data_IF_387028018889
#
_entry.id   IF_387028018889
#
_cell.length_a   1.000
_cell.length_b   1.000
_cell.length_c   1.000
_cell.angle_alpha   90.00
_cell.angle_beta   90.00
_cell.angle_gamma   90.00
#
_symmetry.space_group_name_H-M   'P 1'
#
loop_
_entity.id
_entity.type
_entity.pdbx_description
1 polymer ?
#
# COMPACT_ATOMS: atom_id res chain seq x y z
N UNK A 1 -12.33 -10.89 -14.96
CA UNK A 1 -11.13 -10.43 -13.77
C UNK A 1 -10.27 -11.73 -13.58
N UNK A 2 -10.21 -12.79 -13.50
CA UNK A 2 -9.71 -13.94 -13.29
C UNK A 2 -8.39 -14.37 -14.33
N UNK A 3 -9.14 -14.43 -15.31
CA UNK A 3 -8.12 -14.07 -16.97
C UNK A 3 -7.28 -12.59 -17.35
N UNK A 4 -7.71 -11.63 -16.93
CA UNK A 4 -7.00 -10.42 -16.26
C UNK A 4 -5.90 -10.56 -15.73
N UNK A 5 -6.23 -11.17 -14.24
CA UNK A 5 -5.09 -11.31 -13.21
C UNK A 5 -3.92 -12.04 -13.76
N UNK A 6 -4.71 -13.26 -14.10
CA UNK A 6 -3.56 -14.34 -15.10
C UNK A 6 -2.38 -13.84 -15.74
N UNK A 7 -3.11 -12.91 -16.42
CA UNK A 7 -2.48 -12.14 -17.62
C UNK A 7 -1.18 -10.73 -17.27
N UNK A 8 -1.97 -10.57 -16.65
CA UNK A 8 -1.10 -9.45 -15.44
C UNK A 8 -0.03 -10.17 -14.61
N UNK A 9 -0.21 -11.19 -14.02
CA UNK A 9 0.98 -11.65 -13.58
C UNK A 9 1.93 -12.63 -14.12
N UNK A 10 1.01 -13.23 -15.64
CA UNK A 10 2.02 -13.58 -16.33
C UNK A 10 3.33 -12.11 -17.42
N UNK A 11 2.82 -11.28 -17.41
CA UNK A 11 3.72 -9.94 -17.89
C UNK A 11 4.72 -9.84 -16.88
N UNK A 12 3.96 -9.30 -15.46
CA UNK A 12 5.08 -9.43 -14.61
C UNK A 12 6.05 -10.28 -14.72
N UNK A 13 6.28 -11.35 -14.51
CA UNK A 13 6.86 -12.59 -14.73
C UNK A 13 7.71 -12.70 -15.98
N UNK A 14 6.98 -12.51 -16.83
CA UNK A 14 8.03 -12.14 -18.11
C UNK A 14 8.95 -10.68 -18.51
N UNK A 15 8.01 -9.97 -18.23
CA UNK A 15 8.80 -8.36 -17.89
C UNK A 15 10.19 -8.65 -16.85
N UNK A 16 10.25 -9.49 -15.98
CA UNK A 16 11.14 -9.08 -15.20
C UNK A 16 12.22 -10.13 -15.44
N UNK A 17 11.76 -11.52 -15.93
CA UNK A 17 12.64 -12.58 -16.57
C UNK A 17 13.57 -11.68 -17.49
N UNK A 18 12.66 -10.76 -18.62
CA UNK A 18 13.19 -10.01 -19.45
C UNK A 18 14.54 -9.44 -19.17
N UNK A 19 14.62 -8.50 -18.14
CA UNK A 19 15.18 -7.56 -17.71
C UNK A 19 16.41 -8.50 -16.86
N UNK A 20 16.10 -9.65 -16.15
CA UNK A 20 17.38 -10.33 -15.55
C UNK A 20 18.33 -11.15 -16.65
N UNK A 21 17.37 -11.21 -17.86
CA UNK A 21 18.53 -11.77 -18.72
C UNK A 21 18.93 -11.44 -19.94
N UNK A 22 18.70 -10.16 -19.91
CA UNK A 22 19.29 -9.10 -20.80
C UNK A 22 20.96 -9.07 -20.65
N UNK A 23 21.33 -9.28 -19.76
CA UNK A 23 22.88 -9.68 -19.73
C UNK A 23 23.81 -10.68 -20.49
N UNK A 24 22.94 -11.93 -20.40
CA UNK A 24 23.00 -13.10 -20.98
C UNK A 24 22.88 -12.98 -22.58
N UNK A 25 21.98 -11.86 -23.06
CA UNK A 25 22.06 -11.86 -24.27
C UNK A 25 23.14 -10.45 -25.15
N UNK A 26 23.83 -10.40 -24.07
CA UNK A 26 25.50 -9.51 -24.34
C UNK A 26 24.53 -8.05 -24.48
N UNK A 27 23.69 -7.62 -23.37
CA UNK A 27 23.61 -6.45 -22.73
C UNK A 27 23.73 -5.75 -21.60
N UNK A 28 25.31 -6.29 -21.58
CA UNK A 28 26.36 -5.65 -20.35
C UNK A 28 27.30 -6.20 -20.40
N UNK A 29 28.43 -6.09 -19.13
CA UNK A 29 29.82 -6.43 -19.40
C UNK A 29 29.80 -8.04 -19.35
N UNK A 30 30.81 -8.12 -20.07
CA UNK A 30 30.98 -9.78 -20.04
C UNK A 30 31.91 -10.36 -19.10
N UNK A 31 31.45 -11.56 -18.39
CA UNK A 31 31.51 -12.25 -17.38
C UNK A 31 33.51 -12.54 -17.39
N UNK A 32 33.92 -11.77 -16.24
CA UNK A 32 35.33 -12.55 -16.54
C UNK A 32 35.55 -12.86 -15.38
N UNK A 33 36.13 -14.61 -15.41
CA UNK A 33 35.48 -15.11 -14.63
C UNK A 33 37.41 -14.82 -13.93
N UNK A 34 38.04 -13.76 -14.11
CA UNK A 34 39.30 -13.45 -12.94
C UNK A 34 39.29 -12.47 -11.45
N UNK A 35 37.89 -12.52 -11.74
CA UNK A 35 37.60 -11.52 -10.52
C UNK A 35 36.72 -12.11 -9.61
N UNK A 36 36.33 -13.69 -9.51
CA UNK A 36 35.59 -14.38 -8.34
C UNK A 36 34.39 -13.52 -7.58
N UNK A 37 34.04 -12.21 -8.14
CA UNK A 37 33.05 -11.78 -7.68
C UNK A 37 31.32 -11.80 -8.58
N UNK A 38 30.84 -12.49 -7.98
CA UNK A 38 29.45 -12.63 -8.70
C UNK A 38 28.63 -11.05 -8.61
N UNK A 39 28.96 -10.06 -9.26
CA UNK A 39 28.10 -8.66 -9.25
C UNK A 39 27.20 -8.66 -10.32
N UNK A 40 26.72 -7.60 -10.46
CA UNK A 40 25.48 -7.43 -11.55
C UNK A 40 26.37 -6.63 -12.44
N UNK A 41 26.10 -6.86 -13.87
CA UNK A 41 26.91 -5.72 -14.81
C UNK A 41 26.84 -4.12 -14.39
N UNK A 42 27.83 -3.50 -14.48
CA UNK A 42 27.93 -2.21 -13.86
C UNK A 42 27.90 -1.22 -15.30
N UNK A 43 27.09 -1.71 -16.19
CA UNK A 43 27.32 -1.03 -17.46
C UNK A 43 26.36 0.06 -17.04
N UNK A 44 26.86 1.83 -17.41
CA UNK A 44 26.11 2.35 -16.97
C UNK A 44 24.38 2.33 -18.12
N UNK A 45 24.71 2.22 -18.52
CA UNK A 45 23.10 2.07 -19.72
C UNK A 45 22.22 0.79 -19.25
N UNK A 46 22.76 -0.21 -19.04
CA UNK A 46 22.20 -1.38 -18.22
C UNK A 46 21.54 -1.35 -17.12
N UNK A 47 22.62 -0.99 -15.90
CA UNK A 47 21.88 -0.39 -14.90
C UNK A 47 20.69 1.01 -14.35
N UNK A 48 20.93 2.10 -15.27
CA UNK A 48 19.70 2.94 -15.62
C UNK A 48 18.40 2.50 -15.71
N UNK A 49 18.44 1.19 -16.68
CA UNK A 49 17.54 0.57 -17.32
C UNK A 49 16.51 -0.71 -16.77
N UNK A 50 17.70 -1.30 -15.89
CA UNK A 50 17.54 -2.33 -15.18
C UNK A 50 16.40 -1.91 -13.68
N UNK A 51 17.40 -1.08 -12.91
CA UNK A 51 17.29 -0.52 -11.66
C UNK A 51 15.79 0.75 -11.99
N UNK A 52 15.73 1.68 -13.01
CA UNK A 52 14.35 2.13 -13.27
C UNK A 52 13.09 1.15 -13.43
N UNK A 53 13.43 0.08 -14.09
CA UNK A 53 12.56 -1.01 -14.93
C UNK A 53 11.90 -1.58 -13.78
N UNK A 54 12.98 -1.84 -13.00
CA UNK A 54 12.63 -3.16 -11.48
C UNK A 54 11.88 -2.19 -10.63
N UNK A 55 12.28 -1.17 -10.11
CA UNK A 55 12.05 -0.63 -8.94
C UNK A 55 11.48 1.03 -8.90
N UNK A 56 12.19 1.96 -9.65
CA UNK A 56 11.82 3.66 -10.14
C UNK A 56 10.88 3.51 -10.37
N UNK A 57 10.15 2.69 -11.42
CA UNK A 57 8.98 3.05 -12.73
C UNK A 57 7.76 2.46 -11.44
N UNK A 58 7.75 1.90 -10.96
CA UNK A 58 6.76 0.82 -10.30
C UNK A 58 6.71 1.46 -9.42
N UNK A 59 7.35 1.50 -8.53
CA UNK A 59 7.27 2.75 -7.42
C UNK A 59 7.05 3.83 -7.32
N UNK A 60 6.87 5.01 -8.36
CA UNK A 60 6.33 6.21 -8.80
C UNK A 60 5.26 5.64 -8.88
N UNK A 61 4.63 4.76 -9.80
CA UNK A 61 3.63 4.34 -9.83
C UNK A 61 2.66 4.13 -8.96
N UNK A 62 3.33 3.17 -7.97
CA UNK A 62 2.35 3.02 -6.70
C UNK A 62 2.38 4.31 -5.70
N UNK A 63 3.65 4.77 -5.70
CA UNK A 63 3.33 6.30 -4.90
C UNK A 63 1.84 7.08 -5.14
N UNK A 64 1.69 7.06 -6.61
CA UNK A 64 0.85 8.29 -7.25
C UNK A 64 -0.26 7.23 -7.18
N UNK A 65 -0.89 6.27 -7.53
CA UNK A 65 -1.28 5.99 -7.27
C UNK A 65 -2.31 5.54 -5.09
N UNK A 66 -1.55 5.40 -4.50
CA UNK A 66 -1.72 5.71 -3.43
C UNK A 66 -2.09 6.88 -3.16
N UNK A 67 -1.33 7.93 -3.44
CA UNK A 67 -1.51 9.55 -3.01
C UNK A 67 -2.63 9.89 -3.69
N UNK A 68 -3.33 9.24 -4.86
CA UNK A 68 -4.65 9.55 -5.18
C UNK A 68 -5.44 8.85 -4.59
N UNK A 69 -5.25 8.00 -4.12
CA UNK A 69 -6.35 6.70 -3.04
C UNK A 69 -6.57 7.76 -1.59
N UNK A 70 -5.39 8.45 -1.34
CA UNK A 70 -4.95 9.23 -0.01
C UNK A 70 -6.01 10.35 -0.37
N UNK A 71 -6.24 11.01 -1.18
CA UNK A 71 -6.50 11.95 -1.78
C UNK A 71 -7.65 12.12 -2.12
N UNK A 72 -8.41 11.26 -2.51
CA UNK A 72 -10.09 10.41 -2.84
C UNK A 72 -10.21 10.38 -1.03
N UNK A 73 -9.87 9.86 -0.07
CA UNK A 73 -10.17 9.07 1.00
C UNK A 73 -10.11 10.78 1.97
N UNK A 74 -9.08 11.58 1.98
CA UNK A 74 -9.22 12.91 2.70
C UNK A 74 -10.37 14.11 2.30
N UNK A 75 -10.81 13.88 0.95
CA UNK A 75 -11.98 14.59 0.81
C UNK A 75 -13.14 14.08 0.97
N UNK A 76 -13.29 12.73 1.20
CA UNK A 76 -14.54 12.19 1.70
C UNK A 76 -14.86 12.53 3.13
N UNK A 77 -14.08 12.54 3.48
CA UNK A 77 -13.61 12.60 5.19
C UNK A 77 -13.86 14.06 5.64
N UNK A 78 -13.53 15.41 4.69
CA UNK A 78 -13.73 16.58 4.81
C UNK A 78 -15.17 16.95 4.44
N UNK A 79 -16.07 16.48 3.91
CA UNK A 79 -17.44 16.66 3.25
C UNK A 79 -18.29 16.24 5.24
N UNK A 80 -17.72 15.06 5.99
CA UNK A 80 -18.79 14.25 6.51
C UNK A 80 -18.54 15.15 8.29
N UNK A 81 -17.91 15.89 8.32
CA UNK A 81 -17.54 16.80 9.71
C UNK A 81 -18.28 17.79 9.58
N UNK A 82 -18.92 17.93 8.96
CA UNK A 82 -20.22 19.46 8.76
C UNK A 82 -21.49 18.46 9.22
N UNK A 83 -21.56 17.58 9.45
CA UNK A 83 -23.08 16.79 9.97
C UNK A 83 -23.24 16.03 10.93
N UNK A 84 -22.67 16.48 11.83
CA UNK A 84 -23.08 15.96 13.26
C UNK A 84 -23.99 17.47 13.84
N UNK A 85 -25.31 16.64 13.79
CA UNK A 85 -26.11 17.25 14.38
C UNK A 85 -26.27 16.89 15.98
N UNK A 86 -25.68 17.71 16.54
CA UNK A 86 -25.66 17.59 17.86
C UNK A 86 -27.33 17.64 18.40
N UNK A 87 -28.27 16.77 18.99
CA UNK A 87 -29.13 16.38 20.01
C UNK A 87 -28.96 17.80 20.97
N UNK A 88 -30.09 18.64 20.84
CA UNK A 88 -29.61 19.75 22.19
C UNK A 88 -30.99 18.79 23.27
N UNK A 89 -30.29 19.12 23.99
CA UNK A 89 -31.38 18.48 25.26
C UNK A 89 -32.37 18.70 25.78
N UNK A 90 -33.32 18.13 25.68
CA UNK A 90 -34.40 18.89 26.22
C UNK A 90 -34.02 19.28 27.64
N UNK A 91 -34.25 19.95 27.96
CA UNK A 91 -34.19 20.41 29.40
C UNK A 91 -35.49 21.48 30.01
N UNK A 92 -36.30 21.32 30.69
CA UNK A 92 -37.44 21.93 31.77
C UNK A 92 -38.47 22.56 31.14
N UNK A 93 -39.35 21.58 31.32
CA UNK A 93 -41.35 21.63 31.50
C UNK A 93 -41.45 22.87 32.77
N UNK A 94 -41.94 23.46 32.39
CA UNK A 94 -42.85 24.34 33.74
C UNK A 94 -44.04 25.27 33.11
N UNK A 95 -45.34 24.43 33.06
CA UNK A 95 -46.39 24.84 33.30
C UNK A 95 -47.06 26.21 32.77
N UNK A 96 -48.49 26.13 31.94
CA UNK A 96 -49.92 26.07 32.52
C UNK A 96 -50.68 27.61 31.68
N UNK A 97 -51.29 27.31 30.38
CA UNK A 97 -52.65 27.97 29.97
C UNK A 97 -53.06 27.82 29.18
N UNK A 98 -54.18 26.70 28.80
CA UNK A 98 -55.67 27.13 28.39
C UNK A 98 -55.72 27.08 27.05
N UNK A 99 -56.60 26.35 26.53
CA UNK A 99 -57.74 26.66 25.55
C UNK A 99 -57.16 26.48 23.73
N UNK A 100 -58.38 25.00 23.28
CA UNK A 100 -58.46 24.55 22.19
C UNK A 100 -58.83 25.13 20.88
N UNK A 101 -59.37 25.00 19.76
CA UNK A 101 -58.48 23.95 18.88
C UNK A 101 -57.74 24.27 17.36
N UNK A 102 -56.92 23.67 16.73
CA UNK A 102 -57.07 23.45 15.24
C UNK A 102 -55.45 22.33 15.09
N UNK A 103 -56.56 21.40 14.36
CA UNK A 103 -55.76 20.26 13.98
C UNK A 103 -55.02 20.82 12.58
N UNK A 104 -53.88 20.77 12.42
CA UNK A 104 -52.83 20.84 11.40
C UNK A 104 -51.96 19.44 11.57
N UNK A 105 -52.36 17.97 10.83
CA UNK A 105 -51.50 17.09 10.57
C UNK A 105 -50.27 17.38 9.54
N UNK A 106 -49.00 18.11 10.40
CA UNK A 106 -47.99 18.07 9.40
C UNK A 106 -47.44 17.06 10.29
N UNK A 107 -47.60 16.01 9.63
CA UNK A 107 -46.71 14.71 9.72
C UNK A 107 -45.31 15.36 8.49
N UNK A 108 -44.65 15.98 9.37
CA UNK A 108 -42.96 15.69 8.75
C UNK A 108 -42.83 14.54 8.98
N UNK A 109 -42.88 13.71 8.08
CA UNK A 109 -42.05 12.26 7.85
C UNK A 109 -40.53 12.91 7.47
N UNK A 110 -39.82 13.14 8.40
CA UNK A 110 -38.41 13.29 8.76
C UNK A 110 -38.47 11.78 8.13
N UNK A 111 -37.52 11.42 6.79
CA UNK A 111 -36.82 10.28 6.51
C UNK A 111 -35.58 10.32 7.44
N UNK A 112 -35.85 9.82 8.30
CA UNK A 112 -34.73 9.30 9.45
C UNK A 112 -34.37 7.90 8.65
N UNK A 113 -33.26 8.54 7.41
CA UNK A 113 -32.73 7.43 7.18
C UNK A 113 -31.67 6.88 8.33
N UNK A 114 -32.12 5.78 8.52
CA UNK A 114 -31.45 4.43 9.16
C UNK A 114 -30.26 4.32 8.34
N UNK A 115 -29.19 5.12 7.97
CA UNK A 115 -28.14 4.28 7.34
C UNK A 115 -27.39 3.99 8.46
N UNK A 116 -27.79 2.39 8.41
CA UNK A 116 -26.81 1.46 7.99
C UNK A 116 -25.73 1.00 8.46
N UNK A 117 -25.80 0.41 9.76
CA UNK A 117 -24.61 -0.16 10.43
C UNK A 117 -23.41 -0.62 9.73
N UNK A 118 -23.77 -1.35 8.87
CA UNK A 118 -22.89 -2.30 7.88
C UNK A 118 -22.14 -1.12 6.69
N UNK A 119 -22.66 -0.02 6.40
CA UNK A 119 -22.32 0.76 5.46
C UNK A 119 -20.66 1.19 6.49
N UNK A 120 -20.66 1.66 7.45
CA UNK A 120 -20.20 2.35 8.39
C UNK A 120 -18.86 1.40 8.85
N UNK A 121 -19.12 -0.05 8.81
CA UNK A 121 -18.60 -1.27 9.00
C UNK A 121 -17.58 -1.79 7.97
N UNK A 122 -17.98 -1.76 6.65
CA UNK A 122 -17.88 -2.29 5.32
C UNK A 122 -16.45 -0.55 4.91
N UNK A 123 -17.03 0.59 5.23
CA UNK A 123 -15.81 1.73 5.22
C UNK A 123 -14.67 1.88 6.02
N UNK A 124 -15.08 1.18 7.00
CA UNK A 124 -13.81 0.97 8.55
C UNK A 124 -13.26 -0.31 7.96
N UNK A 125 -13.58 -1.36 7.23
CA UNK A 125 -12.82 -2.79 6.47
C UNK A 125 -12.09 -1.83 5.47
N UNK A 126 -12.29 -1.04 4.44
CA UNK A 126 -12.02 -0.20 3.79
C UNK A 126 -10.65 0.64 4.08
N UNK A 127 -10.71 1.19 5.27
CA UNK A 127 -9.80 2.37 5.57
C UNK A 127 -8.85 0.86 6.09
N UNK A 128 -8.78 -0.16 6.84
CA UNK A 128 -7.69 -1.13 7.43
C UNK A 128 -7.42 -1.46 6.07
N UNK A 129 -7.82 -2.11 5.18
CA UNK A 129 -7.14 -2.63 3.75
C UNK A 129 -6.10 -1.49 3.22
N UNK A 130 -6.35 -0.19 2.97
CA UNK A 130 -5.99 0.55 2.86
C UNK A 130 -4.82 1.30 3.43
N UNK A 131 -4.65 0.92 4.75
CA UNK A 131 -3.79 1.41 5.32
C UNK A 131 -2.90 0.08 5.52
N UNK A 132 -3.23 -1.10 5.34
CA UNK A 132 -2.04 -2.33 5.28
C UNK A 132 -1.53 -1.91 3.63
N UNK A 133 -2.29 -2.00 2.92
CA UNK A 133 -1.07 -1.63 1.49
C UNK A 133 -0.61 0.10 1.86
N UNK A 134 -0.54 0.99 2.36
CA UNK A 134 -0.07 1.78 2.67
C UNK A 134 1.38 1.65 3.50
N UNK A 135 1.41 0.50 4.40
CA UNK A 135 2.36 -0.04 4.92
C UNK A 135 3.17 -1.23 4.35
N UNK A 136 2.32 -1.85 3.68
CA UNK A 136 3.02 -2.46 2.77
C UNK A 136 4.08 -1.59 1.82
N UNK A 137 3.85 -1.11 0.80
CA UNK A 137 4.25 -0.03 0.35
C UNK A 137 5.57 0.97 0.81
N UNK A 138 5.44 1.41 2.46
CA UNK A 138 6.13 1.88 3.27
C UNK A 138 7.35 0.91 3.73
N UNK A 139 7.14 -0.27 4.01
CA UNK A 139 8.21 -1.05 4.46
C UNK A 139 9.24 -1.42 3.18
N UNK A 140 8.42 -1.90 1.91
CA UNK A 140 8.96 -2.03 1.01
C UNK A 140 9.83 -0.82 0.23
N UNK A 141 9.30 0.73 0.51
CA UNK A 141 10.04 1.83 -0.11
C UNK A 141 11.72 1.72 0.99
N UNK A 142 11.63 1.44 2.23
CA UNK A 142 12.19 1.72 3.13
C UNK A 142 13.18 0.68 2.92
N UNK A 143 13.52 -0.91 2.99
CA UNK A 143 13.96 -2.04 2.73
C UNK A 143 14.92 -1.73 1.40
N UNK A 144 14.21 -1.51 0.83
CA UNK A 144 14.39 -1.39 -1.07
C UNK A 144 15.58 -0.02 -1.52
N UNK A 145 15.11 1.05 -1.06
CA UNK A 145 15.59 2.12 -1.14
C UNK A 145 17.07 2.42 -1.44
N UNK A 146 17.87 1.91 -0.04
CA UNK A 146 19.34 2.06 0.03
C UNK A 146 19.83 1.45 -1.05
N UNK A 147 19.51 0.09 -0.89
CA UNK A 147 20.29 -0.91 -2.25
C UNK A 147 19.81 -0.44 -3.75
N UNK A 148 18.53 0.08 -3.84
CA UNK A 148 18.49 0.72 -5.32
C UNK A 148 19.46 2.16 -5.74
N UNK A 149 19.43 2.67 -4.83
CA UNK A 149 20.17 4.50 -4.74
C UNK A 149 21.61 3.57 -4.92
N UNK A 150 22.27 2.63 -4.38
CA UNK A 150 24.18 2.16 -4.51
C UNK A 150 24.35 1.96 -5.35
N UNK A 151 23.03 0.84 -6.48
CA UNK A 151 23.44 0.35 -7.94
C UNK A 151 22.95 1.34 -8.43
N UNK A 152 22.03 2.03 -8.23
CA UNK A 152 22.51 3.43 -9.29
C UNK A 152 23.71 4.24 -9.44
N UNK A 153 23.84 5.01 -8.24
CA UNK A 153 24.97 5.50 -7.52
C UNK A 153 26.28 5.03 -8.66
N UNK A 154 26.52 3.70 -8.03
CA UNK A 154 27.84 3.22 -8.43
C UNK A 154 28.55 3.22 -9.12
N UNK A 155 27.74 3.04 -11.09
CA UNK A 155 28.76 3.29 -11.69
C UNK A 155 28.36 4.39 -12.80
N UNK A 156 27.69 5.35 -12.04
CA UNK A 156 27.38 7.05 -12.55
C UNK A 156 28.49 8.19 -11.76
N UNK A 157 29.04 7.91 -10.59
CA UNK A 157 30.05 8.49 -10.08
C UNK A 157 31.44 7.84 -10.30
N UNK A 158 31.34 6.68 -10.77
CA UNK A 158 32.36 5.58 -10.56
C UNK A 158 32.94 5.62 -8.76
N UNK A 159 32.04 6.02 -8.13
CA UNK A 159 32.59 5.12 -6.81
C UNK A 159 32.42 4.38 -5.80
N UNK A 160 33.79 4.23 -5.36
CA UNK A 160 33.72 2.36 -4.62
C UNK A 160 33.21 2.65 -3.48
N UNK A 161 32.42 1.84 -3.70
CA UNK A 161 31.16 1.83 -2.21
C UNK A 161 31.85 -0.01 -1.87
N UNK A 162 32.00 0.45 -0.57
CA UNK A 162 32.43 -1.31 -0.10
C UNK A 162 32.12 -2.05 0.14
N UNK A 163 32.07 -3.14 0.19
CA UNK A 163 31.32 -4.63 -0.63
C UNK A 163 30.50 -4.49 0.85
N UNK A 164 30.93 -4.39 2.20
CA UNK A 164 29.64 -4.19 3.27
C UNK A 164 28.85 -3.70 3.45
N UNK A 165 28.62 -2.42 2.82
CA UNK A 165 27.37 -1.22 2.42
C UNK A 165 26.37 -2.34 1.68
N UNK A 166 26.86 -3.06 0.71
CA UNK A 166 26.08 -3.17 -0.19
C UNK A 166 25.76 -4.53 0.24
N UNK A 167 26.46 -5.25 0.78
CA UNK A 167 25.93 -6.55 1.49
C UNK A 167 24.70 -5.64 2.55
N UNK A 168 25.18 -4.90 3.35
CA UNK A 168 24.10 -4.22 4.83
C UNK A 168 23.06 -4.21 3.83
N UNK A 169 22.33 -3.40 2.75
CA UNK A 169 21.47 -2.83 1.84
C UNK A 169 20.87 -4.11 1.67
N UNK A 170 21.68 -5.05 1.03
CA UNK A 170 21.02 -6.35 0.34
C UNK A 170 20.15 -7.09 1.37
N UNK A 171 20.59 -7.20 2.55
CA UNK A 171 20.45 -7.89 3.74
C UNK A 171 19.24 -7.40 4.26
N UNK A 172 18.96 -6.06 3.83
CA UNK A 172 17.85 -5.23 4.73
C UNK A 172 16.42 -5.21 3.32
N UNK A 173 17.09 -5.09 1.89
CA UNK A 173 16.35 -5.91 1.16
C UNK A 173 15.43 -6.58 1.22
N UNK A 174 15.90 -7.86 1.87
CA UNK A 174 15.42 -9.11 2.14
C UNK A 174 14.59 -9.38 3.04
N UNK A 175 15.14 -8.46 4.10
CA UNK A 175 14.25 -8.28 5.03
C UNK A 175 12.62 -7.76 4.85
N UNK A 176 12.29 -7.21 3.73
CA UNK A 176 10.64 -7.11 3.78
C UNK A 176 10.22 -8.10 3.19
N UNK A 177 10.84 -9.19 2.67
CA UNK A 177 9.59 -10.40 2.63
C UNK A 177 9.21 -10.86 3.95
N UNK A 178 9.96 -10.76 5.42
CA UNK A 178 9.76 -11.38 6.67
C UNK A 178 8.50 -10.13 6.99
N UNK A 179 8.39 -9.09 6.68
CA UNK A 179 7.78 -8.45 7.22
C UNK A 179 6.18 -8.32 6.49
N UNK A 180 6.27 -9.14 5.57
CA UNK A 180 4.89 -9.15 4.43
C UNK A 180 3.72 -9.68 5.47
N UNK A 181 4.21 -11.53 5.50
CA UNK A 181 2.99 -12.14 6.71
C UNK A 181 2.66 -11.87 8.03
N UNK A 182 3.92 -10.82 8.80
CA UNK A 182 3.77 -9.92 9.90
C UNK A 182 2.30 -8.76 9.65
N UNK A 183 2.53 -8.21 8.92
CA UNK A 183 1.58 -7.34 8.04
C UNK A 183 0.19 -7.76 8.01
N UNK A 184 0.14 -8.87 7.63
CA UNK A 184 -0.96 -9.29 7.10
C UNK A 184 -1.67 -9.95 8.29
N UNK A 185 -0.68 -10.80 9.30
CA UNK A 185 -1.62 -11.02 10.67
C UNK A 185 -1.93 -10.15 11.36
N UNK A 186 -1.43 -9.14 11.62
CA UNK A 186 -1.59 -7.93 12.27
C UNK A 186 -2.83 -6.88 11.94
N UNK A 187 -3.25 -7.56 10.26
CA UNK A 187 -4.14 -6.04 10.13
C UNK A 187 -5.30 -6.39 9.23
N UNK A 188 -5.28 -8.28 8.82
CA UNK A 188 -6.04 -8.92 8.94
C UNK A 188 -6.54 -10.11 9.50
N UNK A 189 -7.79 -9.84 10.11
CA UNK A 189 -8.59 -10.63 11.33
C UNK A 189 -8.81 -11.60 10.30
N UNK A 190 -9.19 -12.17 9.18
CA UNK A 190 -9.14 -13.64 8.45
C UNK A 190 -8.41 -13.98 8.81
N UNK A 191 -6.77 -13.18 8.18
CA UNK A 191 -5.32 -13.92 8.29
C UNK A 191 -4.89 -15.02 9.43
N UNK A 192 -5.42 -13.42 10.61
CA UNK A 192 -5.17 -13.99 11.65
C UNK A 192 -5.02 -15.47 12.53
N UNK A 193 -6.95 -15.09 12.04
CA UNK A 193 -7.61 -16.34 13.05
C UNK A 193 -7.15 -17.70 11.77
N UNK A 194 -6.94 -17.61 10.23
CA UNK A 194 -6.58 -19.25 9.77
C UNK A 194 -5.24 -19.26 10.01
N UNK A 195 -4.36 -18.24 10.74
CA UNK A 195 -2.80 -19.02 11.37
C UNK A 195 -3.49 -19.07 12.59
N UNK A 196 -4.11 -18.24 13.42
CA UNK A 196 -4.41 -19.39 15.16
C UNK A 196 -4.95 -20.64 14.90
N UNK A 197 -5.85 -20.79 13.90
CA UNK A 197 -6.61 -22.28 13.52
C UNK A 197 -5.21 -22.74 13.32
N UNK A 198 -4.30 -23.03 12.31
CA UNK A 198 -3.09 -23.54 11.89
C UNK A 198 -2.30 -24.19 13.37
N UNK A 199 -2.44 -23.22 13.88
CA UNK A 199 -1.12 -23.60 15.42
C UNK A 199 -1.83 -24.13 16.46
N UNK A 200 -3.34 -24.03 16.77
CA UNK A 200 -4.03 -24.32 17.65
C UNK A 200 -4.47 -25.70 17.41
N UNK A 201 -5.23 -25.96 15.83
CA UNK A 201 -5.51 -27.55 15.84
C UNK A 201 -4.74 -28.80 15.42
N UNK A 202 -3.11 -28.44 15.89
CA UNK A 202 -2.36 -29.30 15.63
C UNK A 202 -2.19 -29.96 17.11
#
# INVERSE_FOLDING_TARGET
RRRISNVMIALTWALSAAISLAPLFGWGETYSPEQERCQVSQEPSYTIISTGGAFYLPLCVVLFVYWKIYKAAKFRMGGRRKNTVVPLPEAAQVKEASHEPQMVFTARHAAITFQTDGETWREQKEKKAALMVGILIGVFVLCWIPFFITELISPLCSCNIPPIWKSIFLWLGYSNSFFNPLIYTAFNKNYNNAFKNLFVKQ
#
